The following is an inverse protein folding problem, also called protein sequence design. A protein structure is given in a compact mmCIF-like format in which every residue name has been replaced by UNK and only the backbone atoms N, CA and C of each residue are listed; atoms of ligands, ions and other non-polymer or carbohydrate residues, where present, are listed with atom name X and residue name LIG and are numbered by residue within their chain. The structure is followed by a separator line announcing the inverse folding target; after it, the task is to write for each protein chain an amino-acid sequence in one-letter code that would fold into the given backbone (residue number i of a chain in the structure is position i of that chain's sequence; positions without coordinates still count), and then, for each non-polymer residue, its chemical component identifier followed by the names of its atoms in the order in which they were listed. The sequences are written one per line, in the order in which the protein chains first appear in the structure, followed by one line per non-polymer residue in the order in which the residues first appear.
data_IF_502880693114
#
_entry.id   IF_502880693114
#
_cell.length_a   1.000
_cell.length_b   1.000
_cell.length_c   1.000
_cell.angle_alpha   90.00
_cell.angle_beta   90.00
_cell.angle_gamma   90.00
#
_symmetry.space_group_name_H-M   'P 1'
#
loop_
_entity.id
_entity.type
_entity.pdbx_description
1 polymer ?
#
# COMPACT_ATOMS: atom_id res chain seq x y z
N UNK A 1 -2.64 -47.57 -28.05
CA UNK A 1 -3.22 -46.84 -26.97
C UNK A 1 -2.07 -46.31 -26.03
N UNK A 2 -1.02 -46.38 -25.94
CA UNK A 2 0.22 -46.17 -25.41
C UNK A 2 0.57 -44.56 -25.77
N UNK A 3 0.76 -44.08 -26.85
CA UNK A 3 0.88 -43.08 -27.78
C UNK A 3 -0.06 -41.97 -27.67
N UNK A 4 -1.73 -42.53 -27.33
CA UNK A 4 -3.12 -41.49 -27.22
C UNK A 4 -3.00 -41.52 -25.57
N UNK A 5 -2.25 -41.88 -24.46
CA UNK A 5 -2.33 -41.38 -23.17
C UNK A 5 -1.58 -40.52 -23.47
N UNK A 6 -0.06 -40.70 -24.07
CA UNK A 6 1.15 -39.71 -24.25
C UNK A 6 0.45 -38.39 -24.37
N UNK A 7 0.04 -38.90 -26.02
CA UNK A 7 -0.55 -36.93 -26.16
C UNK A 7 -1.60 -36.23 -25.93
N UNK A 8 -2.34 -37.40 -25.23
CA UNK A 8 -3.33 -36.83 -23.84
C UNK A 8 -3.04 -35.95 -23.17
N UNK A 9 -1.74 -36.75 -22.25
CA UNK A 9 -0.84 -35.94 -21.05
C UNK A 9 -0.05 -34.74 -21.03
N UNK A 10 0.22 -34.47 -22.17
CA UNK A 10 1.05 -33.64 -22.82
C UNK A 10 -0.03 -32.34 -22.84
N UNK A 11 -0.83 -32.71 -23.41
CA UNK A 11 -2.66 -31.75 -24.21
C UNK A 11 -2.89 -31.23 -22.98
N UNK A 12 -3.02 -32.05 -21.56
CA UNK A 12 -3.39 -31.85 -20.62
C UNK A 12 -2.52 -30.38 -19.77
N UNK A 13 -1.35 -30.98 -19.81
CA UNK A 13 -0.36 -30.10 -18.93
C UNK A 13 -0.22 -28.75 -19.48
N UNK A 14 -0.61 -28.39 -20.88
CA UNK A 14 -0.88 -27.03 -21.66
C UNK A 14 -1.91 -26.27 -21.38
N UNK A 15 -2.82 -27.23 -20.77
CA UNK A 15 -4.41 -26.48 -20.91
C UNK A 15 -4.23 -26.19 -19.36
N UNK A 16 -3.84 -26.64 -17.92
CA UNK A 16 -3.23 -26.21 -16.99
C UNK A 16 -2.06 -25.16 -16.67
N UNK A 17 -1.06 -25.25 -17.64
CA UNK A 17 -0.19 -24.11 -17.51
C UNK A 17 -0.45 -22.41 -17.95
N UNK A 18 -1.58 -22.55 -18.40
CA UNK A 18 -2.03 -21.22 -19.08
C UNK A 18 -2.77 -20.29 -18.26
N UNK A 19 -2.75 -20.37 -17.11
CA UNK A 19 -3.49 -19.67 -15.76
C UNK A 19 -2.37 -18.89 -14.96
N UNK A 20 -2.05 -18.16 -16.11
CA UNK A 20 -1.02 -16.71 -15.36
C UNK A 20 -2.09 -15.74 -15.31
N UNK A 21 -2.32 -15.63 -13.65
CA UNK A 21 -3.10 -14.75 -13.40
C UNK A 21 -2.37 -13.22 -13.52
N UNK A 22 -2.67 -12.77 -14.58
CA UNK A 22 -2.26 -11.30 -14.86
C UNK A 22 -2.42 -10.14 -13.28
N UNK A 23 -1.46 -10.51 -12.69
CA UNK A 23 -1.71 -9.26 -11.54
C UNK A 23 -1.14 -7.91 -12.93
N UNK A 24 -2.01 -7.04 -12.86
CA UNK A 24 -1.87 -5.90 -13.57
C UNK A 24 -0.67 -5.22 -12.76
N UNK A 25 0.64 -4.76 -13.62
CA UNK A 25 1.88 -4.08 -12.60
C UNK A 25 1.16 -2.79 -12.65
N UNK A 26 0.91 -2.07 -11.33
CA UNK A 26 0.42 -0.80 -11.07
C UNK A 26 1.27 0.36 -11.91
N UNK A 27 0.87 1.32 -12.67
CA UNK A 27 1.45 2.06 -13.34
C UNK A 27 2.48 3.08 -12.63
N UNK A 28 2.08 3.42 -11.20
CA UNK A 28 2.45 3.93 -10.20
C UNK A 28 2.17 3.02 -9.34
N UNK A 29 3.52 3.28 -8.36
CA UNK A 29 3.51 2.99 -6.72
C UNK A 29 4.37 3.40 -5.62
N UNK A 30 4.28 3.79 -4.37
CA UNK A 30 4.81 4.31 -3.53
C UNK A 30 4.86 3.29 -1.96
N UNK A 31 6.23 3.65 -2.05
CA UNK A 31 6.57 2.79 -0.35
C UNK A 31 6.61 3.42 0.19
N UNK A 32 7.20 4.62 0.44
CA UNK A 32 7.60 5.66 1.36
C UNK A 32 9.07 5.24 2.31
N UNK A 33 10.00 4.62 1.24
CA UNK A 33 11.18 4.79 1.39
C UNK A 33 12.27 5.83 1.91
N UNK A 34 12.30 6.00 3.50
CA UNK A 34 12.85 6.35 4.31
C UNK A 34 12.54 7.98 4.59
N UNK A 35 11.92 8.84 4.00
CA UNK A 35 11.06 9.49 4.31
C UNK A 35 9.42 9.70 3.69
N UNK A 36 8.94 11.32 3.67
CA UNK A 36 7.76 11.57 2.82
C UNK A 36 8.30 11.97 1.65
N UNK A 37 7.34 11.34 0.55
CA UNK A 37 8.11 11.41 -0.93
C UNK A 37 8.27 12.84 -1.52
N UNK A 38 8.71 13.45 -2.24
CA UNK A 38 8.37 14.63 -2.97
C UNK A 38 7.68 14.76 -3.65
N UNK A 39 6.80 15.92 -3.24
CA UNK A 39 5.50 16.17 -3.85
C UNK A 39 3.88 15.19 -3.14
N UNK A 40 4.60 14.51 -1.91
CA UNK A 40 3.43 14.29 -1.25
C UNK A 40 3.41 15.77 -0.09
N UNK A 41 1.89 15.64 0.66
CA UNK A 41 1.65 16.88 1.59
C UNK A 41 0.69 15.65 2.49
N UNK A 42 2.02 16.41 3.54
CA UNK A 42 1.16 15.46 5.15
C UNK A 42 -0.08 16.89 6.05
N UNK A 43 -0.64 17.02 5.70
CA UNK A 43 -1.51 18.47 6.56
C UNK A 43 -2.35 17.90 7.36
N UNK A 44 -2.13 18.16 8.55
CA UNK A 44 -2.92 18.61 9.74
C UNK A 44 -4.18 19.40 9.29
N UNK A 45 -5.60 19.46 9.18
CA UNK A 45 -6.83 20.54 9.12
C UNK A 45 -7.42 20.78 9.82
N UNK A 46 -7.63 19.99 11.11
CA UNK A 46 -7.53 20.01 12.19
C UNK A 46 -7.58 19.46 13.53
N UNK A 47 -6.98 20.06 14.38
CA UNK A 47 -6.08 19.36 15.61
C UNK A 47 -5.14 20.48 16.60
N UNK A 48 -4.47 19.89 17.30
CA UNK A 48 -3.70 20.70 18.01
C UNK A 48 -1.85 20.54 18.05
N UNK A 49 -1.63 20.50 16.48
CA UNK A 49 -0.62 21.10 15.89
C UNK A 49 1.11 20.40 16.49
N UNK A 50 0.65 19.18 17.61
CA UNK A 50 1.65 18.62 17.71
C UNK A 50 2.33 17.20 16.19
N UNK A 51 3.67 16.97 16.43
CA UNK A 51 4.02 16.26 15.89
C UNK A 51 3.51 14.81 15.28
N UNK A 52 2.79 14.33 16.02
CA UNK A 52 1.84 13.22 16.11
C UNK A 52 0.56 13.31 15.72
N UNK A 53 0.10 14.87 15.73
CA UNK A 53 -1.18 15.57 15.21
C UNK A 53 -1.03 15.33 13.65
N UNK A 54 -0.65 14.52 12.77
CA UNK A 54 -0.54 14.40 11.33
C UNK A 54 0.32 13.34 11.13
N UNK A 55 -0.07 12.91 9.35
CA UNK A 55 0.90 11.82 9.27
C UNK A 55 2.03 11.89 9.42
N UNK A 56 2.89 10.98 9.78
CA UNK A 56 4.56 10.86 10.25
C UNK A 56 5.09 9.82 9.23
N UNK A 57 6.48 10.05 8.99
CA UNK A 57 7.60 8.75 8.29
C UNK A 57 7.72 7.83 9.47
N UNK A 58 7.74 6.45 9.45
CA UNK A 58 7.99 5.86 10.50
C UNK A 58 8.46 4.11 10.14
N UNK A 59 9.26 3.97 11.06
CA UNK A 59 9.80 2.49 10.26
C UNK A 59 9.41 1.86 12.36
N UNK A 60 8.59 2.56 12.72
CA UNK A 60 8.31 1.84 13.76
C UNK A 60 6.32 1.96 14.20
N UNK A 61 6.37 0.65 14.34
CA UNK A 61 4.37 0.65 14.93
C UNK A 61 3.87 2.00 15.91
N UNK A 62 2.32 1.87 15.82
CA UNK A 62 2.03 2.97 17.03
C UNK A 62 2.38 2.78 18.49
N UNK A 63 2.45 3.63 19.06
CA UNK A 63 2.85 4.07 20.28
C UNK A 63 2.12 4.47 21.53
N UNK A 64 0.55 4.53 20.63
CA UNK A 64 -0.51 5.36 22.01
C UNK A 64 -1.18 3.87 22.82
N UNK A 65 -1.49 4.51 23.59
CA UNK A 65 -1.96 3.44 24.92
C UNK A 65 -2.79 2.23 24.43
N UNK A 66 -2.91 2.08 23.33
CA UNK A 66 -3.97 1.14 22.72
C UNK A 66 -3.03 0.70 21.20
N UNK A 67 -1.71 0.74 21.53
CA UNK A 67 -1.04 0.13 20.07
C UNK A 67 -1.47 -1.18 19.98
N UNK A 68 -0.65 -1.35 18.50
CA UNK A 68 -0.72 -2.68 17.45
C UNK A 68 0.54 -2.50 16.93
N UNK A 69 0.85 -4.20 16.89
CA UNK A 69 1.85 -4.22 16.29
C UNK A 69 2.41 -3.08 14.64
N UNK A 70 3.59 -3.17 14.53
CA UNK A 70 4.06 -2.56 12.80
C UNK A 70 3.08 -2.77 11.90
N UNK A 71 2.67 -2.31 10.65
CA UNK A 71 2.05 -2.53 9.80
C UNK A 71 2.72 -3.90 8.96
N UNK A 72 1.60 -4.68 8.32
CA UNK A 72 2.30 -6.20 7.74
C UNK A 72 2.39 -6.26 6.07
N UNK A 73 3.33 -5.55 5.92
CA UNK A 73 3.59 -4.74 4.68
C UNK A 73 5.24 -5.83 4.27
N UNK A 74 4.83 -5.92 2.81
CA UNK A 74 6.24 -6.70 2.45
C UNK A 74 7.63 -5.23 2.23
N UNK A 75 7.84 -4.56 2.39
CA UNK A 75 7.63 -2.94 2.05
C UNK A 75 8.15 -2.21 3.45
N UNK A 76 7.72 -3.13 4.76
CA UNK A 76 7.31 -2.50 5.68
C UNK A 76 9.34 -2.15 6.17
N UNK A 77 10.12 -2.65 5.98
CA UNK A 77 11.29 -2.54 6.08
C UNK A 77 12.10 -1.18 5.70
N UNK A 78 11.38 -0.58 4.45
CA UNK A 78 11.47 0.71 3.98
C UNK A 78 11.18 1.90 5.10
N UNK A 79 9.84 1.64 5.36
CA UNK A 79 8.87 2.74 6.10
C UNK A 79 7.80 2.55 5.47
N UNK A 80 7.02 3.23 6.45
CA UNK A 80 5.51 3.80 6.20
C UNK A 80 4.90 5.07 6.72
N UNK A 81 3.84 5.97 6.03
CA UNK A 81 3.17 6.96 6.82
C UNK A 81 2.38 6.41 7.94
N UNK A 82 2.44 7.01 9.25
CA UNK A 82 1.44 6.53 10.47
C UNK A 82 1.07 8.16 10.65
N UNK A 83 -0.24 7.69 11.28
CA UNK A 83 -1.47 8.66 11.94
C UNK A 83 -1.56 8.19 12.99
N UNK A 84 -1.03 7.82 14.02
CA UNK A 84 -1.05 7.41 15.50
C UNK A 84 -1.91 8.50 16.58
N UNK A 85 -3.19 8.42 15.74
CA UNK A 85 -4.21 9.26 16.66
C UNK A 85 -4.56 8.96 18.02
N UNK A 86 -4.50 7.55 18.89
CA UNK A 86 -4.16 7.07 20.00
C UNK A 86 -2.93 7.62 20.87
N UNK A 87 -1.88 7.85 20.20
CA UNK A 87 -0.71 8.49 20.76
C UNK A 87 -0.67 10.01 20.96
N UNK A 88 -1.41 10.99 19.91
CA UNK A 88 -1.92 12.23 19.84
C UNK A 88 -3.21 12.23 20.54
N UNK A 89 -3.93 11.34 21.10
CA UNK A 89 -5.18 11.39 22.37
C UNK A 89 -5.59 12.86 22.07
N UNK A 90 -5.49 13.67 20.87
CA UNK A 90 -6.68 15.06 20.89
C UNK A 90 -8.07 14.83 20.54
N UNK A 91 -8.89 15.51 20.99
CA UNK A 91 -10.22 15.71 21.14
C UNK A 91 -10.71 15.95 19.35
N UNK A 92 -10.05 16.96 18.76
CA UNK A 92 -10.23 16.81 17.17
C UNK A 92 -8.89 16.30 16.67
N UNK A 93 -9.45 15.94 14.94
CA UNK A 93 -8.36 14.83 14.41
C UNK A 93 -8.75 14.91 13.27
N UNK A 94 -8.42 15.93 12.13
CA UNK A 94 -8.77 15.39 10.71
C UNK A 94 -7.54 16.38 10.33
N UNK A 95 -6.76 15.12 9.43
CA UNK A 95 -5.10 15.15 8.92
C UNK A 95 -5.15 14.12 7.49
N UNK A 96 -4.60 14.90 6.67
CA UNK A 96 -4.68 14.21 4.87
C UNK A 96 -3.42 13.92 4.60
N UNK A 97 -3.28 13.17 4.06
CA UNK A 97 -2.26 12.36 3.53
C UNK A 97 -2.20 12.25 1.86
N UNK A 98 -1.66 13.48 1.25
CA UNK A 98 -2.16 13.80 -0.22
C UNK A 98 -1.15 13.35 -1.24
N UNK A 99 -1.54 12.86 -2.24
CA UNK A 99 -0.47 12.16 -3.13
C UNK A 99 -0.28 13.60 -4.02
N UNK A 100 1.07 13.14 -4.87
CA UNK A 100 1.30 14.03 -6.00
C UNK A 100 -0.62 14.16 -7.28
N UNK A 101 -0.29 15.30 -8.32
CA UNK A 101 -0.91 14.84 -9.30
C UNK A 101 -0.77 13.65 -10.35
N UNK A 102 -1.81 13.21 -10.43
CA UNK A 102 -1.54 11.85 -11.59
C UNK A 102 -1.93 12.01 -12.77
N UNK A 103 -1.35 12.22 -14.11
CA UNK A 103 -2.22 11.79 -14.65
C UNK A 103 -3.32 10.94 -15.55
N UNK A 104 -3.85 10.72 -15.72
CA UNK A 104 -4.94 9.57 -16.08
C UNK A 104 -5.89 9.27 -16.99
N UNK A 105 -5.60 10.24 -18.40
CA UNK A 105 -6.15 10.66 -19.13
C UNK A 105 -6.11 9.02 -20.03
N UNK A 106 -5.33 8.42 -20.21
CA UNK A 106 -4.89 6.89 -20.67
C UNK A 106 -5.07 6.09 -20.18
N UNK A 107 -6.57 5.97 -18.64
CA UNK A 107 -6.37 5.09 -17.90
C UNK A 107 -8.61 5.16 -17.60
N UNK A 108 -9.04 4.42 -18.66
CA UNK A 108 -10.30 4.16 -18.60
C UNK A 108 -11.06 4.04 -16.99
N UNK A 109 -10.45 3.51 -16.05
CA UNK A 109 -10.41 2.40 -14.89
C UNK A 109 -9.03 2.90 -13.79
N UNK A 110 -9.00 3.21 -12.91
CA UNK A 110 -7.50 3.34 -11.50
C UNK A 110 -8.55 2.83 -10.68
N UNK A 111 -7.82 1.85 -9.78
CA UNK A 111 -8.22 1.25 -8.48
C UNK A 111 -6.87 1.77 -7.62
N UNK A 112 -6.79 1.85 -6.62
CA UNK A 112 -6.18 2.11 -5.46
C UNK A 112 -5.58 1.33 -4.53
N UNK A 113 -4.80 1.21 -4.47
CA UNK A 113 -4.35 -0.10 -2.90
C UNK A 113 -3.69 -0.45 -2.35
N UNK A 114 -3.61 -0.80 -0.99
CA UNK A 114 -2.70 -0.12 -0.13
C UNK A 114 -2.15 -2.06 0.40
N UNK A 115 -1.34 -1.70 1.85
CA UNK A 115 -0.47 -2.91 1.95
C UNK A 115 -1.24 -3.29 3.16
N UNK A 116 -1.90 -4.04 4.25
CA UNK A 116 -2.57 -3.91 5.48
C UNK A 116 -2.04 -5.54 6.38
#
# INVERSE_FOLDING_TARGET
MKDFTKNALMLLCFLFAGNIAFSQTPFWSEEFADSIPVGWTALEVAGNANATSNWVWTNSGPAGGFSTGPVASTSAANGWMLFDSDLNCSSEQDVWLISPQFDLTNNDLVVLRFET
#
